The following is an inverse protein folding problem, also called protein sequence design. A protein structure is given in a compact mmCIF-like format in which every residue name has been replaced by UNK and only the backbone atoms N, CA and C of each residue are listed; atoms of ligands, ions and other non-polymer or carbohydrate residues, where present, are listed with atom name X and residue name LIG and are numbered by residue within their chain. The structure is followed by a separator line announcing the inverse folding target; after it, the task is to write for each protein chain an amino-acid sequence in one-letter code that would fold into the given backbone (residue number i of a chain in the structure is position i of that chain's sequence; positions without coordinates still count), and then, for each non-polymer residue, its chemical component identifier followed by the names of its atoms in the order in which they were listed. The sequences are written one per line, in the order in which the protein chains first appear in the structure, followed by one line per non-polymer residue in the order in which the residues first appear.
data_IF_119282550480
#
_entry.id   IF_119282550480
#
_cell.length_a   1.000
_cell.length_b   1.000
_cell.length_c   1.000
_cell.angle_alpha   90.00
_cell.angle_beta   90.00
_cell.angle_gamma   90.00
#
_symmetry.space_group_name_H-M   'P 1'
#
loop_
_entity.id
_entity.type
_entity.pdbx_description
1 polymer ?
#
# COMPACT_ATOMS: atom_id res chain seq x y z
N UNK A 1 18.47 -13.82 0.95
CA UNK A 1 18.38 -13.81 2.53
C UNK A 1 18.18 -12.81 2.46
N UNK A 2 16.85 -13.45 3.33
CA UNK A 2 15.62 -12.25 4.02
C UNK A 2 16.53 -11.96 5.46
N UNK A 3 16.75 -10.63 5.90
CA UNK A 3 17.36 -9.84 7.09
C UNK A 3 16.02 -9.85 7.49
N UNK A 4 15.16 -11.02 7.99
CA UNK A 4 14.10 -10.75 8.72
C UNK A 4 14.28 -10.23 9.94
N UNK A 5 14.38 -8.86 10.65
CA UNK A 5 14.12 -8.37 12.61
C UNK A 5 14.05 -9.50 13.33
N UNK A 6 15.47 -10.03 13.01
CA UNK A 6 15.80 -11.20 14.61
C UNK A 6 15.10 -10.52 16.21
N UNK A 7 14.08 -10.94 16.83
CA UNK A 7 13.55 -11.10 18.01
C UNK A 7 14.51 -11.56 18.61
N UNK A 8 15.76 -10.04 18.84
CA UNK A 8 16.76 -11.03 19.47
C UNK A 8 16.74 -10.92 21.32
N UNK A 9 16.49 -12.21 21.62
CA UNK A 9 16.39 -12.49 23.15
C UNK A 9 17.05 -11.47 24.27
N UNK A 10 16.58 -10.78 25.09
CA UNK A 10 17.66 -9.65 25.70
C UNK A 10 19.15 -9.58 26.44
N UNK A 11 19.43 -11.03 26.16
CA UNK A 11 21.01 -11.81 26.55
C UNK A 11 22.03 -11.73 25.58
N UNK A 12 21.81 -10.79 23.80
CA UNK A 12 23.07 -10.51 23.28
C UNK A 12 23.18 -9.49 23.21
N UNK A 13 22.64 -8.63 24.16
CA UNK A 13 23.54 -7.09 23.57
C UNK A 13 24.92 -6.77 24.32
N UNK A 14 25.74 -6.50 23.68
CA UNK A 14 27.05 -5.51 24.18
C UNK A 14 26.17 -4.23 24.97
N UNK A 15 26.41 -3.72 25.90
CA UNK A 15 26.19 -2.24 26.19
C UNK A 15 25.85 -1.32 25.29
N UNK A 16 24.90 -1.59 24.33
CA UNK A 16 24.72 -0.03 24.27
C UNK A 16 24.33 0.76 25.16
N UNK A 17 24.65 2.10 25.42
CA UNK A 17 23.66 2.98 25.58
C UNK A 17 22.35 2.92 26.16
N UNK A 18 22.07 2.94 27.70
CA UNK A 18 20.49 2.92 27.77
C UNK A 18 19.55 4.21 27.24
N UNK A 19 19.99 4.97 26.40
CA UNK A 19 19.72 6.01 25.57
C UNK A 19 18.41 5.34 25.07
N UNK A 20 17.08 6.11 25.41
CA UNK A 20 15.81 5.87 24.59
C UNK A 20 16.14 6.90 23.57
N UNK A 21 15.72 6.98 22.23
CA UNK A 21 15.61 7.90 20.97
C UNK A 21 14.83 9.29 21.45
N UNK A 22 14.99 10.24 21.39
CA UNK A 22 14.51 11.14 21.47
C UNK A 22 13.18 11.60 20.33
N UNK A 23 13.68 11.42 18.99
CA UNK A 23 12.65 11.27 18.09
C UNK A 23 13.44 10.44 16.93
N UNK A 24 12.56 10.02 15.80
CA UNK A 24 12.63 9.40 14.68
C UNK A 24 11.76 9.83 13.37
N UNK A 25 12.32 9.74 12.45
CA UNK A 25 11.55 10.74 11.04
C UNK A 25 11.26 9.29 10.36
N UNK A 26 10.64 8.74 9.92
CA UNK A 26 9.95 7.53 9.27
C UNK A 26 9.42 8.03 7.74
N UNK A 27 9.76 7.19 6.69
CA UNK A 27 9.00 7.08 5.48
C UNK A 27 7.92 5.98 4.72
N UNK A 28 7.09 6.24 4.90
CA UNK A 28 6.12 4.85 4.12
C UNK A 28 7.13 4.57 2.88
N UNK A 29 7.31 3.02 3.06
CA UNK A 29 7.64 2.64 1.50
C UNK A 29 7.00 1.72 0.90
N UNK A 30 5.99 0.98 1.59
CA UNK A 30 4.96 -0.01 0.99
C UNK A 30 5.31 -1.53 1.27
N UNK A 31 4.52 -2.32 0.76
CA UNK A 31 4.51 -3.63 0.95
C UNK A 31 5.70 -4.13 0.10
N UNK A 32 6.20 -5.85 0.99
CA UNK A 32 7.69 -6.05 0.02
C UNK A 32 7.23 -6.54 -1.20
N UNK A 33 5.60 -6.44 -1.61
CA UNK A 33 4.90 -7.48 -2.94
C UNK A 33 4.08 -6.33 -3.41
N UNK A 34 4.04 -6.36 -4.74
CA UNK A 34 3.22 -5.23 -5.74
C UNK A 34 2.07 -6.22 -5.37
N UNK A 35 0.75 -5.87 -5.23
CA UNK A 35 -1.07 -6.18 -5.82
C UNK A 35 -1.35 -4.50 -6.30
N UNK A 36 -2.60 -5.19 -7.09
CA UNK A 36 -2.75 -4.43 -8.51
C UNK A 36 -3.62 -3.31 -7.34
N UNK A 37 -3.95 -3.78 -5.89
CA UNK A 37 -4.92 -2.95 -4.91
C UNK A 37 -4.18 -2.34 -4.11
N UNK A 38 -3.24 -2.20 -4.02
CA UNK A 38 -2.44 -1.57 -2.93
C UNK A 38 -2.90 0.15 -2.73
N UNK A 39 -3.83 -0.11 -1.36
CA UNK A 39 -4.14 0.99 -0.46
C UNK A 39 -2.82 1.67 0.47
N UNK A 40 -2.03 2.55 0.54
CA UNK A 40 -1.56 2.65 1.64
C UNK A 40 -2.18 3.12 2.26
N UNK A 41 -1.97 2.41 3.85
CA UNK A 41 -2.03 3.28 5.09
C UNK A 41 -2.15 4.88 4.74
N UNK A 42 -3.05 6.26 4.97
CA UNK A 42 -2.85 7.35 5.17
C UNK A 42 -3.39 7.81 6.89
N UNK A 43 -2.59 8.57 6.91
CA UNK A 43 -2.48 9.20 8.68
C UNK A 43 -3.32 10.04 9.17
N UNK A 44 -4.82 9.58 9.51
CA UNK A 44 -5.47 10.93 9.71
C UNK A 44 -5.10 11.33 11.03
N UNK A 45 -4.83 10.80 12.22
CA UNK A 45 -4.63 11.50 13.35
C UNK A 45 -3.16 11.18 14.07
N UNK A 46 -2.08 12.00 13.55
CA UNK A 46 -1.26 12.36 14.21
C UNK A 46 -0.64 11.45 15.79
N UNK A 47 -1.66 12.20 17.10
CA UNK A 47 -1.53 11.15 17.63
C UNK A 47 -1.88 9.65 18.70
N UNK A 48 -3.23 9.72 17.60
CA UNK A 48 -3.44 8.02 17.18
C UNK A 48 -1.86 7.15 17.16
N UNK A 49 -1.47 8.25 15.93
CA UNK A 49 -0.44 6.73 15.33
C UNK A 49 0.73 7.55 16.06
N UNK A 50 1.22 7.93 16.69
CA UNK A 50 2.17 8.42 17.75
C UNK A 50 2.23 6.56 18.74
N UNK A 51 1.12 7.20 19.51
CA UNK A 51 0.72 5.96 20.38
C UNK A 51 0.35 4.52 19.81
N UNK A 52 0.48 4.30 18.89
CA UNK A 52 0.16 2.84 18.34
C UNK A 52 1.75 2.95 17.68
N UNK A 53 2.33 3.49 16.99
CA UNK A 53 3.86 3.48 16.62
C UNK A 53 4.89 2.98 17.76
N UNK A 54 4.73 3.64 19.00
CA UNK A 54 5.50 3.64 20.49
C UNK A 54 5.42 2.17 20.55
N UNK A 55 3.82 1.72 20.61
CA UNK A 55 3.41 0.36 21.74
C UNK A 55 3.65 -0.90 20.46
N UNK A 56 3.85 -0.72 19.50
CA UNK A 56 4.68 -1.36 18.31
C UNK A 56 5.82 -2.35 18.63
N UNK A 57 6.80 -0.89 17.89
CA UNK A 57 8.08 -0.30 18.03
C UNK A 57 9.19 -0.11 19.51
N UNK A 58 8.40 -0.28 20.24
CA UNK A 58 8.84 -0.57 21.84
C UNK A 58 10.17 -1.56 22.22
N UNK A 59 10.95 -1.09 22.73
CA UNK A 59 12.53 -1.75 22.39
C UNK A 59 13.28 -2.38 21.11
N UNK A 60 12.28 -1.69 20.25
CA UNK A 60 13.75 -1.69 18.74
C UNK A 60 14.87 -1.12 18.39
N UNK A 61 15.74 -1.33 18.44
CA UNK A 61 17.13 -0.22 18.42
C UNK A 61 16.87 0.13 16.54
N UNK A 62 16.71 1.62 17.07
CA UNK A 62 16.34 2.13 15.64
C UNK A 62 17.55 2.93 14.81
N UNK A 63 17.92 1.79 13.67
CA UNK A 63 19.00 2.59 12.81
C UNK A 63 18.53 3.09 11.92
N UNK A 64 19.44 4.39 11.44
CA UNK A 64 19.30 4.94 10.26
C UNK A 64 19.55 4.41 8.81
N UNK A 65 18.17 4.29 8.04
CA UNK A 65 18.21 3.30 6.54
C UNK A 65 17.52 2.40 6.73
N UNK A 66 17.14 1.53 7.84
CA UNK A 66 16.42 0.62 8.23
C UNK A 66 15.06 0.90 8.44
N UNK A 67 14.17 -0.28 8.53
CA UNK A 67 13.63 -0.66 8.13
C UNK A 67 12.38 -1.37 9.23
N UNK A 68 11.22 -0.57 9.47
CA UNK A 68 10.00 -1.21 10.57
C UNK A 68 9.37 -1.70 10.10
N UNK A 69 8.75 -3.07 9.88
CA UNK A 69 7.44 -3.24 9.83
C UNK A 69 6.52 -3.21 10.75
N UNK A 70 4.78 -2.44 10.03
CA UNK A 70 3.84 -3.05 10.96
C UNK A 70 3.23 -4.64 11.50
N UNK A 71 3.32 -4.83 11.93
CA UNK A 71 2.75 -6.10 12.29
C UNK A 71 1.52 -6.36 12.89
N UNK A 72 0.53 -4.80 13.02
CA UNK A 72 -1.03 -5.05 13.29
C UNK A 72 -1.54 -4.70 12.55
N UNK A 73 -2.09 -3.38 12.51
CA UNK A 73 -3.14 -2.54 11.75
C UNK A 73 -2.94 -3.22 9.76
N UNK A 74 -1.68 -3.14 9.76
CA UNK A 74 -1.59 -2.79 8.00
C UNK A 74 -0.27 -4.35 8.01
N UNK A 75 -0.44 -5.83 8.36
CA UNK A 75 0.61 -6.39 8.41
C UNK A 75 2.01 -6.07 6.64
N UNK A 76 3.10 -6.57 7.24
CA UNK A 76 4.01 -6.11 6.71
C UNK A 76 4.36 -5.14 5.50
N UNK A 77 3.55 -4.17 5.62
CA UNK A 77 3.61 -2.46 5.62
C UNK A 77 5.00 -1.98 6.32
N UNK A 78 5.63 -1.15 5.25
CA UNK A 78 7.56 -0.71 5.74
C UNK A 78 7.53 0.46 5.80
N UNK A 79 7.71 0.58 7.11
CA UNK A 79 8.27 2.07 7.15
C UNK A 79 10.05 2.55 6.99
N UNK A 80 10.94 3.46 6.44
CA UNK A 80 12.36 3.42 6.63
C UNK A 80 12.44 4.48 7.33
N UNK A 81 13.63 4.29 8.47
CA UNK A 81 13.99 5.71 9.38
C UNK A 81 15.06 6.51 8.71
N UNK A 82 14.94 7.71 8.45
CA UNK A 82 14.95 8.35 7.69
C UNK A 82 16.03 9.01 8.52
N UNK A 83 16.24 9.19 9.87
CA UNK A 83 16.35 10.38 11.11
C UNK A 83 15.87 9.56 12.50
N UNK A 84 17.20 9.34 13.66
CA UNK A 84 16.73 9.04 14.53
C UNK A 84 18.17 9.78 15.20
N UNK A 85 17.60 10.16 16.35
CA UNK A 85 18.30 10.88 17.60
C UNK A 85 17.88 10.78 19.04
N UNK A 86 19.03 10.26 19.86
CA UNK A 86 20.15 10.15 19.43
C UNK A 86 20.65 9.15 18.57
N UNK A 87 21.78 8.95 17.82
CA UNK A 87 22.27 7.66 16.94
C UNK A 87 22.01 6.15 17.70
N UNK A 88 21.26 5.29 16.92
CA UNK A 88 21.48 3.83 17.75
C UNK A 88 20.85 4.18 19.14
N UNK A 89 19.46 4.36 18.95
CA UNK A 89 19.48 4.55 20.13
C UNK A 89 18.00 3.87 20.23
N UNK A 90 17.52 3.00 21.68
CA UNK A 90 16.07 2.56 21.27
C UNK A 90 14.97 2.72 21.14
N UNK A 91 14.10 2.63 20.79
CA UNK A 91 12.57 3.29 20.14
C UNK A 91 11.55 3.22 22.08
N UNK A 92 11.48 4.04 22.59
CA UNK A 92 10.73 3.71 23.74
C UNK A 92 9.14 4.37 23.67
N UNK A 93 8.86 4.49 24.67
CA UNK A 93 7.23 5.29 24.87
C UNK A 93 7.31 6.59 24.87
N UNK A 94 8.40 7.27 25.19
CA UNK A 94 8.70 8.67 24.99
C UNK A 94 9.37 9.21 23.63
N UNK A 95 9.63 8.22 22.92
CA UNK A 95 10.22 8.89 21.05
C UNK A 95 8.83 8.89 20.62
N UNK A 96 9.48 10.33 20.19
CA UNK A 96 8.63 11.31 18.77
C UNK A 96 8.79 10.44 17.65
N UNK A 97 7.81 10.26 17.15
CA UNK A 97 7.47 9.36 15.43
C UNK A 97 7.27 10.61 14.77
N UNK A 98 8.07 10.75 14.06
CA UNK A 98 7.33 11.42 12.59
C UNK A 98 7.32 10.59 11.40
N UNK A 99 6.13 11.36 10.59
CA UNK A 99 6.32 10.62 9.20
C UNK A 99 6.48 11.82 8.06
N UNK A 100 7.11 11.44 7.37
CA UNK A 100 7.49 12.42 6.54
C UNK A 100 6.85 11.98 5.30
N UNK A 101 5.27 12.54 5.42
CA UNK A 101 4.46 12.26 3.95
C UNK A 101 4.76 13.18 2.91
N UNK A 102 5.56 12.41 1.89
CA UNK A 102 6.21 12.47 0.62
C UNK A 102 4.72 12.38 0.16
N UNK A 103 3.68 13.17 0.02
CA UNK A 103 2.35 12.50 -0.49
C UNK A 103 2.60 11.92 -2.07
N UNK A 104 2.68 10.09 -1.63
CA UNK A 104 2.65 9.48 -2.53
C UNK A 104 1.38 9.58 -3.10
N UNK A 105 1.86 10.64 -4.55
CA UNK A 105 0.93 11.20 -5.79
C UNK A 105 0.08 9.81 -6.01
N UNK A 106 -0.98 9.30 -5.62
CA UNK A 106 -1.65 8.15 -5.88
C UNK A 106 -1.66 8.23 -7.45
N UNK A 107 -0.53 7.84 -8.06
CA UNK A 107 -0.35 7.02 -9.14
C UNK A 107 -1.58 6.54 -9.63
N UNK A 108 -2.49 7.03 -9.97
CA UNK A 108 -3.50 6.86 -10.53
C UNK A 108 -3.80 5.35 -11.13
N UNK A 109 -3.98 4.21 -9.83
CA UNK A 109 -3.67 2.66 -10.65
C UNK A 109 -3.86 2.46 -12.18
N UNK A 110 -3.05 2.54 -12.49
CA UNK A 110 -2.89 1.97 -14.17
C UNK A 110 -3.23 0.48 -14.49
N UNK A 111 -4.66 0.44 -14.70
CA UNK A 111 -4.29 -1.18 -14.72
C UNK A 111 -3.88 -1.34 -16.47
N UNK A 112 -2.58 -1.83 -16.42
CA UNK A 112 -2.02 -2.43 -17.71
C UNK A 112 -2.54 -3.73 -17.20
N UNK A 113 -4.20 -3.69 -18.31
CA UNK A 113 -4.35 -5.57 -18.97
C UNK A 113 -3.31 -5.29 -20.27
N UNK A 114 -2.69 -6.34 -20.42
CA UNK A 114 -3.12 -6.91 -21.48
C UNK A 114 -3.21 -7.08 -22.95
N UNK A 115 -4.99 -6.87 -22.57
CA UNK A 115 -6.01 -7.11 -23.39
C UNK A 115 -6.63 -5.94 -23.63
N UNK A 116 -6.86 -5.52 -25.02
CA UNK A 116 -8.11 -4.72 -25.23
C UNK A 116 -8.65 -5.12 -26.20
N UNK A 117 -9.87 -4.05 -26.60
CA UNK A 117 -10.97 -4.69 -27.20
C UNK A 117 -10.70 -5.08 -28.55
N UNK A 118 -9.44 -4.62 -29.26
CA UNK A 118 -9.02 -5.09 -30.14
C UNK A 118 -8.20 -6.29 -30.10
N UNK A 119 -8.00 -7.39 -29.49
CA UNK A 119 -7.59 -8.34 -29.09
C UNK A 119 -8.67 -9.13 -29.00
N UNK A 120 -9.95 -8.91 -29.36
CA UNK A 120 -11.32 -9.43 -29.11
C UNK A 120 -11.70 -9.67 -31.11
N UNK A 121 -11.33 -10.63 -31.31
CA UNK A 121 -11.53 -11.21 -32.48
C UNK A 121 -12.89 -11.63 -32.98
N UNK A 122 -13.60 -11.61 -33.97
CA UNK A 122 -14.66 -12.36 -34.52
C UNK A 122 -15.60 -11.84 -33.69
N UNK A 123 -15.64 -11.19 -32.96
CA UNK A 123 -17.01 -10.60 -31.88
C UNK A 123 -17.57 -9.52 -32.17
N UNK A 124 -17.61 -8.82 -33.83
CA UNK A 124 -17.66 -7.64 -34.14
C UNK A 124 -19.07 -6.85 -33.42
N UNK A 125 -20.21 -7.24 -33.50
CA UNK A 125 -21.78 -6.83 -32.44
C UNK A 125 -21.56 -6.80 -31.17
N UNK A 126 -20.41 -7.83 -30.58
CA UNK A 126 -20.60 -7.92 -28.85
C UNK A 126 -19.52 -6.63 -28.71
N UNK A 127 -18.40 -6.17 -29.29
CA UNK A 127 -17.02 -5.17 -29.16
C UNK A 127 -18.16 -3.76 -29.76
N UNK A 128 -19.59 -3.85 -30.49
CA UNK A 128 -20.03 -2.69 -30.58
C UNK A 128 -21.02 -2.19 -29.67
N UNK A 129 -22.22 -3.30 -28.68
CA UNK A 129 -22.37 -3.23 -27.81
C UNK A 129 -21.99 -2.66 -26.72
N UNK A 130 -20.33 -3.29 -26.33
CA UNK A 130 -19.72 -2.93 -25.13
C UNK A 130 -19.33 -1.09 -25.08
N UNK A 131 -19.41 -0.42 -26.56
CA UNK A 131 -18.96 0.75 -27.00
C UNK A 131 -20.24 2.00 -25.90
N UNK A 132 -21.65 1.16 -25.54
CA UNK A 132 -22.16 1.52 -24.81
C UNK A 132 -21.84 1.99 -23.46
N UNK A 133 -21.23 0.78 -22.77
CA UNK A 133 -20.49 0.71 -21.64
C UNK A 133 -19.44 1.53 -21.23
N UNK A 134 -18.51 2.02 -22.27
CA UNK A 134 -17.64 2.53 -22.47
C UNK A 134 -17.64 3.93 -22.54
N UNK A 135 -19.00 4.61 -23.44
CA UNK A 135 -19.19 5.91 -22.94
C UNK A 135 -20.33 6.48 -22.17
N UNK A 136 -20.56 5.20 -21.75
CA UNK A 136 -21.26 5.43 -20.11
C UNK A 136 -20.34 6.02 -18.78
N UNK A 137 -18.93 5.07 -19.24
CA UNK A 137 -18.17 5.09 -18.41
C UNK A 137 -17.29 6.74 -18.17
N UNK A 138 -17.45 6.98 -19.89
CA UNK A 138 -16.34 8.64 -20.57
C UNK A 138 -17.65 9.84 -19.72
N UNK A 139 -18.99 9.28 -19.55
CA UNK A 139 -19.75 10.46 -19.55
C UNK A 139 -21.19 9.85 -18.70
N UNK A 140 -21.05 9.54 -17.95
CA UNK A 140 -22.23 9.17 -16.83
C UNK A 140 -23.52 9.82 -17.21
N UNK A 141 -23.07 11.58 -16.96
CA UNK A 141 -24.00 12.54 -16.85
C UNK A 141 -24.77 12.56 -18.15
N UNK A 142 -24.15 12.50 -19.42
CA UNK A 142 -24.71 12.70 -20.46
C UNK A 142 -26.48 11.56 -20.53
N UNK A 143 -26.00 10.74 -19.59
CA UNK A 143 -27.54 9.50 -19.64
C UNK A 143 -28.33 9.52 -18.90
N UNK A 144 -28.36 10.66 -17.89
CA UNK A 144 -29.38 11.55 -17.03
C UNK A 144 -29.73 10.19 -15.80
N UNK A 145 -31.16 10.00 -15.92
CA UNK A 145 -31.43 8.47 -15.09
C UNK A 145 -30.88 7.13 -15.57
N UNK A 146 -30.86 7.10 -16.96
CA UNK A 146 -30.81 5.87 -17.55
C UNK A 146 -29.24 5.51 -17.28
N UNK A 147 -29.20 3.93 -16.87
CA UNK A 147 -27.72 3.83 -16.47
C UNK A 147 -27.74 1.86 -17.25
N UNK A 148 -27.00 1.72 -18.00
CA UNK A 148 -26.55 0.09 -18.56
C UNK A 148 -26.25 -0.82 -17.54
N UNK A 149 -27.38 -1.07 -16.81
CA UNK A 149 -27.26 -1.75 -15.31
C UNK A 149 -26.74 -3.72 -15.52
N UNK A 150 -27.29 -4.23 -16.30
CA UNK A 150 -26.47 -6.08 -16.45
C UNK A 150 -26.40 -6.38 -17.75
N UNK A 151 -24.95 -6.51 -17.97
CA UNK A 151 -24.55 -6.70 -19.11
C UNK A 151 -24.37 -8.39 -19.10
N UNK A 152 -25.48 -9.17 -20.00
CA UNK A 152 -25.03 -10.85 -20.16
C UNK A 152 -24.67 -10.93 -21.43
N UNK A 153 -23.38 -11.52 -21.27
CA UNK A 153 -22.58 -12.29 -22.32
C UNK A 153 -22.96 -13.99 -21.91
N UNK A 154 -23.22 -14.38 -23.50
CA UNK A 154 -23.51 -15.64 -23.57
C UNK A 154 -23.30 -16.42 -24.99
N UNK A 155 -22.89 -17.73 -24.54
CA UNK A 155 -22.72 -18.12 -25.84
C UNK A 155 -22.33 -19.81 -25.83
N UNK A 156 -21.65 -20.56 -26.73
CA UNK A 156 -20.84 -21.68 -26.76
C UNK A 156 -19.31 -21.72 -26.26
N UNK A 157 -18.74 -22.41 -25.33
CA UNK A 157 -17.92 -22.35 -24.86
C UNK A 157 -16.69 -22.22 -25.70
N UNK A 158 -15.55 -21.28 -25.81
CA UNK A 158 -14.36 -20.64 -26.41
C UNK A 158 -14.81 -19.53 -27.18
N UNK A 159 -15.78 -19.32 -27.61
CA UNK A 159 -16.35 -17.60 -27.90
C UNK A 159 -15.53 -16.62 -27.61
N UNK A 160 -14.85 -16.77 -26.54
CA UNK A 160 -13.82 -15.44 -25.59
C UNK A 160 -15.05 -14.71 -25.03
N UNK A 161 -15.86 -15.20 -24.39
CA UNK A 161 -16.49 -14.28 -23.13
C UNK A 161 -15.87 -13.54 -22.06
N UNK A 162 -15.04 -14.54 -21.49
CA UNK A 162 -13.83 -13.79 -20.59
C UNK A 162 -13.13 -12.65 -20.77
N UNK A 163 -12.99 -12.56 -22.53
CA UNK A 163 -11.86 -11.62 -22.79
C UNK A 163 -12.50 -10.04 -22.76
N UNK A 164 -13.96 -9.96 -22.49
CA UNK A 164 -14.66 -9.04 -22.77
C UNK A 164 -14.82 -8.15 -21.05
#
# INVERSE_FOLDING_TARGET
MQRTNKKIKREDYPDFSDSTAEYIVLKPIGYPLTSILEEYPEIENEELFQFYAREQWNGYVAYKNEFLFDRRMYPDFAYKILEVEPPESIIGMETRIFVKDEKTLSKPIEFKSRITMDNVVGQSLARKKCKLIEKYLENPLGFGKWAPRNVLFYGPSGTGKPMF
#
